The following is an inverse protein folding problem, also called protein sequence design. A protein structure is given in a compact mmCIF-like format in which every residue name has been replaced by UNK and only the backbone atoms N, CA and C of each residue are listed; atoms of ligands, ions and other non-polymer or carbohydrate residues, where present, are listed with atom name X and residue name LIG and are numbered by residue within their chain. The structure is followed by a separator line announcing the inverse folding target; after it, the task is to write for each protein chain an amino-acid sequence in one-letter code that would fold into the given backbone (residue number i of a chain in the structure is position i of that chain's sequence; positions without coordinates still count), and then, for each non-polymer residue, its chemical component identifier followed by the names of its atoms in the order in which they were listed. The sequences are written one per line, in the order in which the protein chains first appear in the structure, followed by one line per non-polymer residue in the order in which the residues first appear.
data_IF_328802742272
#
_entry.id   IF_328802742272
#
_cell.length_a   1.000
_cell.length_b   1.000
_cell.length_c   1.000
_cell.angle_alpha   90.00
_cell.angle_beta   90.00
_cell.angle_gamma   90.00
#
_symmetry.space_group_name_H-M   'P 1'
#
loop_
_entity.id
_entity.type
_entity.pdbx_description
1 polymer ?
#
# COMPACT_ATOMS: atom_id res chain seq x y z
N UNK A 1 -31.09 -16.75 23.87
CA UNK A 1 -29.63 -18.04 23.74
C UNK A 1 -29.19 -17.55 22.24
N UNK A 2 -28.50 -16.62 21.88
CA UNK A 2 -27.71 -16.31 20.78
C UNK A 2 -27.09 -17.37 20.16
N UNK A 3 -27.74 -18.11 19.03
CA UNK A 3 -27.25 -19.62 17.97
C UNK A 3 -25.38 -19.50 17.92
N UNK A 4 -24.72 -20.17 18.58
CA UNK A 4 -23.84 -20.44 18.18
C UNK A 4 -23.08 -20.18 16.86
N UNK A 5 -24.00 -20.27 15.82
CA UNK A 5 -23.30 -20.34 14.17
C UNK A 5 -23.28 -18.76 13.66
N UNK A 6 -24.47 -17.83 14.67
CA UNK A 6 -24.05 -16.57 14.51
C UNK A 6 -23.22 -16.11 14.87
N UNK A 7 -22.32 -16.66 16.00
CA UNK A 7 -21.16 -15.30 17.03
C UNK A 7 -19.90 -16.13 15.50
N UNK A 8 -20.17 -17.31 15.20
CA UNK A 8 -18.98 -18.03 14.33
C UNK A 8 -18.87 -16.83 12.90
N UNK A 9 -19.82 -17.04 12.14
CA UNK A 9 -20.38 -16.35 10.95
C UNK A 9 -19.47 -14.68 11.22
N UNK A 10 -20.39 -13.65 12.36
CA UNK A 10 -19.55 -12.35 12.68
C UNK A 10 -17.83 -12.78 12.85
N UNK A 11 -17.28 -13.53 13.86
CA UNK A 11 -16.03 -13.30 13.61
C UNK A 11 -15.54 -13.45 12.86
N UNK A 12 -15.78 -14.49 11.99
CA UNK A 12 -15.11 -15.00 10.53
C UNK A 12 -14.82 -13.34 9.73
N UNK A 13 -16.02 -13.04 9.74
CA UNK A 13 -16.36 -11.46 8.83
C UNK A 13 -15.59 -10.40 9.22
N UNK A 14 -15.63 -10.30 10.50
CA UNK A 14 -14.68 -9.56 11.38
C UNK A 14 -13.21 -9.44 11.06
N UNK A 15 -12.79 -10.59 10.87
CA UNK A 15 -11.42 -11.12 10.45
C UNK A 15 -11.33 -10.80 8.83
N UNK A 16 -11.95 -11.11 8.33
CA UNK A 16 -12.17 -10.32 7.06
C UNK A 16 -11.82 -9.25 6.60
N UNK A 17 -12.96 -8.26 7.12
CA UNK A 17 -12.77 -6.95 7.02
C UNK A 17 -11.30 -6.25 7.31
N UNK A 18 -11.03 -6.58 8.57
CA UNK A 18 -9.74 -6.04 9.15
C UNK A 18 -8.33 -6.28 8.40
N UNK A 19 -8.18 -7.96 7.37
CA UNK A 19 -6.96 -8.29 6.47
C UNK A 19 -7.12 -7.57 5.18
N UNK A 20 -8.49 -6.91 4.79
CA UNK A 20 -8.74 -6.26 3.11
C UNK A 20 -8.43 -4.40 3.69
N UNK A 21 -8.38 -4.09 5.02
CA UNK A 21 -8.49 -3.01 4.94
C UNK A 21 -6.87 -2.42 5.40
N UNK A 22 -5.77 -3.31 5.37
CA UNK A 22 -4.79 -3.86 5.71
C UNK A 22 -3.64 -3.66 3.97
N UNK A 23 -4.96 -4.07 3.70
CA UNK A 23 -4.18 -4.25 1.84
C UNK A 23 -4.56 -2.96 0.69
N UNK A 24 -5.82 -2.12 1.21
CA UNK A 24 -6.05 -1.03 0.41
C UNK A 24 -5.34 0.37 0.83
N UNK A 25 -4.55 0.27 1.60
CA UNK A 25 -3.41 1.61 2.67
C UNK A 25 -2.82 1.83 1.44
N UNK A 26 -3.46 3.65 1.16
CA UNK A 26 -1.94 3.89 -0.07
C UNK A 26 -0.77 4.16 0.65
N UNK A 27 -0.85 3.84 2.45
CA UNK A 27 0.96 3.49 2.93
C UNK A 27 1.34 2.20 3.08
N UNK A 28 2.75 1.18 2.86
CA UNK A 28 2.97 0.56 3.46
C UNK A 28 2.60 0.47 5.15
N UNK A 29 1.97 -0.70 5.06
CA UNK A 29 2.06 -1.21 6.71
C UNK A 29 3.59 -1.34 7.36
N UNK A 30 3.76 -1.28 9.19
CA UNK A 30 5.14 -1.77 9.70
C UNK A 30 5.68 -2.84 8.93
N UNK A 31 4.97 -3.58 9.10
CA UNK A 31 5.39 -4.87 8.61
C UNK A 31 5.90 -5.38 7.41
N UNK A 32 5.25 -4.31 6.51
CA UNK A 32 5.62 -4.57 4.91
C UNK A 32 7.12 -3.56 4.77
N UNK A 33 7.12 -2.73 5.65
CA UNK A 33 8.20 -1.72 5.83
C UNK A 33 9.43 -2.22 6.67
N UNK A 34 9.46 -3.05 7.60
CA UNK A 34 10.41 -3.97 7.77
C UNK A 34 10.96 -5.04 7.21
N UNK A 35 10.16 -5.44 6.59
CA UNK A 35 10.47 -6.70 5.86
C UNK A 35 11.52 -6.31 4.80
N UNK A 36 10.80 -5.23 3.87
CA UNK A 36 11.57 -4.92 3.29
C UNK A 36 13.04 -4.17 3.39
N UNK A 37 13.12 -3.41 4.74
CA UNK A 37 14.03 -3.18 5.36
C UNK A 37 15.29 -4.34 5.75
N UNK A 38 14.40 -5.35 6.16
CA UNK A 38 15.03 -6.60 6.50
C UNK A 38 15.49 -5.99 7.97
N UNK A 39 14.80 -5.34 8.77
CA UNK A 39 14.57 -5.17 10.11
C UNK A 39 13.59 -5.85 11.10
N UNK A 40 13.53 -5.59 12.41
CA UNK A 40 11.70 -6.02 13.59
C UNK A 40 10.71 -5.03 12.75
N UNK A 41 9.56 -4.81 12.81
CA UNK A 41 9.05 -4.26 12.87
C UNK A 41 9.02 -3.47 14.44
N UNK A 42 8.38 -2.18 14.45
CA UNK A 42 9.11 -1.15 15.51
C UNK A 42 10.52 -0.52 15.53
N UNK A 43 11.54 -1.02 15.32
CA UNK A 43 12.61 -0.20 14.77
C UNK A 43 13.01 0.84 13.92
N UNK A 44 12.28 2.09 14.42
CA UNK A 44 11.99 3.05 13.63
C UNK A 44 13.26 4.09 12.99
N UNK A 45 14.40 4.05 14.34
CA UNK A 45 15.48 4.21 13.94
C UNK A 45 16.69 3.43 12.42
N UNK A 46 15.97 2.49 12.72
CA UNK A 46 16.88 1.73 11.54
C UNK A 46 16.12 1.65 10.43
N UNK A 47 14.78 1.60 10.21
CA UNK A 47 13.90 1.94 9.43
C UNK A 47 14.55 3.18 8.48
N UNK A 48 13.83 4.38 9.68
CA UNK A 48 14.59 5.94 8.81
C UNK A 48 15.56 5.77 8.18
N UNK A 49 16.92 5.11 9.26
CA UNK A 49 18.46 5.43 8.47
C UNK A 49 18.74 4.44 7.49
N UNK A 50 17.78 3.34 6.84
CA UNK A 50 17.97 2.33 5.75
C UNK A 50 17.29 3.49 5.03
N UNK A 51 16.01 4.00 5.12
CA UNK A 51 15.62 4.57 3.98
C UNK A 51 16.67 6.03 3.45
N UNK A 52 16.50 6.50 4.45
CA UNK A 52 18.26 8.03 4.32
C UNK A 52 18.88 7.04 3.55
N UNK A 53 19.68 6.31 3.46
CA UNK A 53 21.14 5.51 3.09
C UNK A 53 20.26 5.53 1.44
N UNK A 54 18.86 4.93 1.38
CA UNK A 54 18.58 4.18 -0.27
C UNK A 54 18.17 5.17 -0.95
N UNK A 55 17.86 6.51 -0.28
CA UNK A 55 17.29 7.99 -0.90
C UNK A 55 15.81 7.29 -0.84
N UNK A 56 14.99 6.67 -0.35
CA UNK A 56 13.56 6.52 -0.13
C UNK A 56 12.80 8.01 0.17
N UNK A 57 11.92 8.33 -0.22
CA UNK A 57 10.86 9.18 0.54
C UNK A 57 9.82 8.62 1.30
N UNK A 58 9.87 9.49 2.71
CA UNK A 58 8.82 8.70 3.65
C UNK A 58 8.19 9.99 4.21
N UNK A 59 7.38 10.03 5.09
CA UNK A 59 6.60 10.83 5.95
C UNK A 59 6.79 9.88 7.21
N UNK A 60 6.64 10.87 8.35
CA UNK A 60 6.55 10.41 9.54
C UNK A 60 5.01 10.55 10.19
N UNK A 61 4.90 9.63 10.82
CA UNK A 61 3.26 9.46 11.50
C UNK A 61 4.05 10.67 12.69
N UNK A 62 2.35 10.59 13.22
CA UNK A 62 2.37 11.02 15.10
C UNK A 62 3.09 10.37 15.91
N UNK A 63 3.40 8.53 15.69
CA UNK A 63 4.14 8.60 16.46
C UNK A 63 5.78 8.01 16.03
N UNK A 64 6.02 8.88 15.03
CA UNK A 64 7.49 8.43 14.81
C UNK A 64 7.57 7.69 13.79
N UNK A 65 6.97 6.72 13.07
CA UNK A 65 6.61 5.39 12.58
C UNK A 65 6.92 6.26 11.15
N UNK A 66 8.28 6.10 10.45
CA UNK A 66 8.13 6.21 8.75
C UNK A 66 6.93 5.37 7.90
N UNK A 67 6.19 5.91 7.24
CA UNK A 67 5.52 5.86 6.40
C UNK A 67 6.07 6.12 4.82
N UNK A 68 5.63 5.09 3.67
CA UNK A 68 6.08 5.66 2.94
C UNK A 68 4.75 4.87 1.58
N UNK A 69 4.61 5.60 0.68
CA UNK A 69 3.26 5.38 0.05
C UNK A 69 3.51 3.96 -1.00
N UNK A 70 2.73 2.97 -1.33
CA UNK A 70 2.59 1.88 -1.39
C UNK A 70 2.91 2.00 -3.11
N UNK A 71 2.16 2.92 -3.95
CA UNK A 71 2.36 3.54 -5.16
C UNK A 71 3.75 3.65 -5.34
N UNK A 72 4.59 4.20 -4.45
CA UNK A 72 5.95 5.06 -4.70
C UNK A 72 6.93 3.69 -4.19
N UNK A 73 6.53 2.47 -4.00
CA UNK A 73 7.13 1.33 -3.26
C UNK A 73 6.90 0.65 -4.54
N UNK A 74 6.19 0.13 -5.36
CA UNK A 74 5.49 -0.14 -6.31
C UNK A 74 6.23 -0.14 -7.61
N UNK A 75 6.49 1.46 -7.74
CA UNK A 75 7.17 1.87 -8.90
C UNK A 75 8.45 1.71 -8.82
N UNK A 76 9.12 1.55 -7.43
CA UNK A 76 10.77 1.71 -7.36
C UNK A 76 11.08 0.04 -7.45
N UNK A 77 10.13 -1.21 -6.98
CA UNK A 77 10.14 -2.72 -7.28
C UNK A 77 10.30 -2.73 -8.74
N UNK A 78 9.58 -1.55 -9.97
CA UNK A 78 9.08 -2.01 -11.06
C UNK A 78 7.95 -3.20 -11.41
N UNK A 79 6.98 -2.92 -9.90
CA UNK A 79 6.04 -4.08 -10.04
C UNK A 79 4.74 -2.99 -10.20
N UNK A 80 4.77 -2.37 -11.47
CA UNK A 80 3.41 -1.42 -11.81
C UNK A 80 2.27 -2.32 -12.33
N UNK A 81 1.19 -2.23 -11.23
CA UNK A 81 0.10 -2.23 -11.81
C UNK A 81 -0.14 -1.32 -12.78
N UNK A 82 0.23 -1.40 -14.00
CA UNK A 82 0.05 -0.70 -15.36
C UNK A 82 -1.77 -0.41 -15.00
N UNK A 83 -1.74 0.72 -14.91
CA UNK A 83 -3.80 1.32 -14.77
C UNK A 83 -3.17 2.64 -15.84
N UNK A 84 -3.34 1.14 -17.45
CA UNK A 84 -2.99 2.19 -18.35
C UNK A 84 -3.86 3.13 -17.99
N UNK A 85 -2.93 4.40 -18.36
CA UNK A 85 -3.61 5.72 -19.12
C UNK A 85 -4.19 5.56 -20.32
N UNK A 86 -4.99 4.94 -20.74
CA UNK A 86 -6.30 5.12 -21.82
C UNK A 86 -5.46 6.58 -22.26
N UNK A 87 -4.87 6.97 -23.04
CA UNK A 87 -4.55 8.03 -23.47
C UNK A 87 -3.86 7.80 -24.58
N UNK A 88 -4.05 7.46 -25.95
CA UNK A 88 -4.37 8.26 -27.07
C UNK A 88 -5.53 6.87 -28.03
N UNK A 89 -6.63 7.35 -28.48
CA UNK A 89 -7.38 6.98 -29.59
C UNK A 89 -6.03 6.52 -30.86
N UNK A 90 -5.00 5.85 -31.35
CA UNK A 90 -4.38 6.13 -32.14
C UNK A 90 -4.73 5.98 -33.41
N UNK A 91 -6.14 6.64 -33.58
CA UNK A 91 -7.32 7.25 -35.24
C UNK A 91 -7.05 8.64 -34.58
N UNK A 92 -6.93 9.23 -36.27
CA UNK A 92 -6.47 10.74 -36.23
C UNK A 92 -8.22 10.90 -36.20
N UNK A 93 -8.43 11.96 -35.64
CA UNK A 93 -9.89 12.71 -35.35
C UNK A 93 -10.06 13.38 -36.25
N UNK A 94 -10.65 12.38 -37.48
CA UNK A 94 -11.36 13.18 -38.57
C UNK A 94 -12.25 14.18 -38.53
N UNK A 95 -13.08 15.03 -37.12
CA UNK A 95 -13.82 15.66 -37.32
C UNK A 95 -13.43 17.40 -37.04
N UNK A 96 -12.41 17.43 -36.98
CA UNK A 96 -11.32 18.61 -37.11
C UNK A 96 -11.46 19.24 -38.45
N UNK A 97 -11.97 18.56 -39.69
CA UNK A 97 -11.67 19.22 -41.04
C UNK A 97 -12.68 19.67 -41.62
N UNK A 98 -14.05 19.74 -41.09
CA UNK A 98 -15.60 19.30 -41.57
C UNK A 98 -16.11 20.71 -41.35
#
# INVERSE_FOLDING_TARGET
MTDAATRIIELTRAKWVQEAEETMSDFLSAAELAELVGCKANQRHAMAKWLDSHRWRYVLDKNGLPKVARAYYNKKLGIEETKEKARYDSTPNLQAFA
#
